data_IF_704614204705
#
_entry.id   IF_704614204705
#
_cell.length_a   1.000
_cell.length_b   1.000
_cell.length_c   1.000
_cell.angle_alpha   90.00
_cell.angle_beta   90.00
_cell.angle_gamma   90.00
#
_symmetry.space_group_name_H-M   'P 1'
#
loop_
_entity.id
_entity.type
_entity.pdbx_description
1 polymer ?
#
# COMPACT_ATOMS: atom_id res chain seq x y z
N UNK A 1 0.43 13.98 -4.42
CA UNK A 1 -0.37 13.05 -4.25
C UNK A 1 -1.44 13.57 -5.51
N UNK A 2 -1.97 12.85 -6.71
CA UNK A 2 -2.92 13.18 -7.52
C UNK A 2 -3.54 11.92 -7.81
N UNK A 3 -5.18 12.46 -7.30
CA UNK A 3 -5.99 11.20 -7.40
C UNK A 3 -6.86 11.85 -8.95
N UNK A 4 -7.14 10.33 -9.69
CA UNK A 4 -7.73 10.43 -10.64
C UNK A 4 -8.98 9.50 -11.19
N UNK A 5 -9.60 9.86 -11.59
CA UNK A 5 -10.80 9.12 -11.69
C UNK A 5 -11.63 9.13 -13.29
N UNK A 6 -11.23 7.67 -13.57
CA UNK A 6 -11.23 7.63 -15.56
C UNK A 6 -12.68 7.18 -15.33
N UNK A 7 -13.67 6.87 -14.75
CA UNK A 7 -15.29 6.81 -14.57
C UNK A 7 -15.96 7.83 -14.03
N UNK A 8 -16.47 8.23 -14.69
CA UNK A 8 -17.99 8.79 -13.77
C UNK A 8 -18.47 8.22 -13.18
N UNK A 9 -18.69 7.57 -11.70
CA UNK A 9 -19.69 7.00 -11.09
C UNK A 9 -20.64 8.35 -10.31
N UNK A 10 -21.42 8.20 -10.08
CA UNK A 10 -22.24 9.26 -9.62
C UNK A 10 -22.15 9.68 -8.46
N UNK A 11 -22.04 8.21 -7.64
CA UNK A 11 -21.74 7.57 -6.07
C UNK A 11 -20.48 7.26 -6.17
N UNK A 12 -19.38 7.73 -6.39
CA UNK A 12 -17.99 7.13 -5.94
C UNK A 12 -18.04 7.32 -4.83
N UNK A 13 -17.16 5.85 -4.07
CA UNK A 13 -16.84 6.06 -2.35
C UNK A 13 -15.58 5.13 -2.46
N UNK A 14 -14.50 5.92 -1.89
CA UNK A 14 -13.34 5.15 -1.63
C UNK A 14 -13.19 4.70 -0.44
N UNK A 15 -13.28 3.30 -0.74
CA UNK A 15 -13.47 2.34 0.55
C UNK A 15 -12.35 1.40 0.85
N UNK A 16 -11.71 0.82 -0.35
CA UNK A 16 -10.52 0.03 -0.70
C UNK A 16 -9.55 0.96 -1.53
N UNK A 17 -8.09 0.54 -1.04
CA UNK A 17 -6.69 1.36 -1.58
C UNK A 17 -6.01 0.34 -1.78
N UNK A 18 -5.59 -0.12 -3.00
CA UNK A 18 -4.26 -0.95 -2.69
C UNK A 18 -2.98 -0.01 -3.35
N UNK A 19 -2.28 -0.28 -1.89
CA UNK A 19 -0.71 0.13 -2.36
C UNK A 19 0.14 -0.83 -2.71
N UNK A 20 0.43 -0.45 -4.08
CA UNK A 20 1.40 -1.55 -4.56
C UNK A 20 3.13 -1.16 -4.48
N UNK A 21 4.16 -1.99 -3.86
CA UNK A 21 5.37 -1.08 -3.34
C UNK A 21 5.86 -2.46 -3.69
N UNK A 22 7.30 -2.12 -3.68
CA UNK A 22 8.55 -2.79 -3.14
C UNK A 22 9.44 -2.65 -1.72
N UNK A 23 8.42 -1.70 -0.94
CA UNK A 23 9.14 -1.31 0.21
C UNK A 23 9.80 -0.16 -0.20
N UNK A 24 11.19 -0.20 -0.60
CA UNK A 24 12.34 0.23 -0.87
C UNK A 24 11.98 1.62 -1.24
N UNK A 25 11.21 1.92 -2.48
CA UNK A 25 11.28 2.88 -3.29
C UNK A 25 10.02 4.19 -2.82
N UNK A 26 9.49 3.87 -1.58
CA UNK A 26 8.69 4.91 -0.68
C UNK A 26 9.25 6.06 -0.26
N UNK A 27 8.58 7.16 -0.65
CA UNK A 27 9.14 8.47 -0.07
C UNK A 27 8.33 8.49 1.47
N UNK A 28 8.88 9.26 2.24
CA UNK A 28 7.91 9.14 3.69
C UNK A 28 7.01 9.88 3.46
N UNK A 29 7.25 11.24 1.99
CA UNK A 29 6.46 12.20 2.25
C UNK A 29 5.16 11.68 0.92
N UNK A 30 5.07 10.56 0.17
CA UNK A 30 4.60 10.16 -0.52
C UNK A 30 3.36 9.42 0.68
N UNK A 31 4.06 8.32 1.63
CA UNK A 31 3.43 8.02 2.75
C UNK A 31 2.31 9.05 3.47
N UNK A 32 2.85 10.15 4.21
CA UNK A 32 2.78 11.24 4.72
C UNK A 32 1.22 11.24 3.92
N UNK A 33 1.27 11.57 2.90
CA UNK A 33 -0.20 11.98 1.92
C UNK A 33 -1.12 11.09 1.98
N UNK A 34 -0.72 9.59 1.41
CA UNK A 34 -1.17 8.61 1.50
C UNK A 34 -2.21 8.25 3.33
N UNK A 35 -1.27 8.37 3.67
CA UNK A 35 -1.85 8.71 5.28
C UNK A 35 -3.14 9.92 5.95
N UNK A 36 -3.10 11.02 5.13
CA UNK A 36 -3.60 11.88 5.33
C UNK A 36 -5.11 11.44 4.24
N UNK A 37 -5.18 11.29 3.62
CA UNK A 37 -6.04 10.64 2.70
C UNK A 37 -7.03 9.39 3.03
N UNK A 38 -6.42 8.61 4.08
CA UNK A 38 -6.73 7.50 4.43
C UNK A 38 -8.00 7.95 5.97
N UNK A 39 -7.12 9.79 6.52
CA UNK A 39 -8.19 9.81 7.27
C UNK A 39 -9.41 10.96 6.66
N UNK A 40 -9.13 11.58 5.68
CA UNK A 40 -9.96 12.22 4.60
C UNK A 40 -11.43 11.12 4.12
N UNK A 41 -11.17 10.07 3.93
CA UNK A 41 -12.17 8.70 3.29
C UNK A 41 -12.30 7.78 3.80
N UNK A 42 -11.80 7.55 4.98
CA UNK A 42 -11.72 6.58 5.79
C UNK A 42 -11.89 4.77 4.79
N UNK A 43 -10.62 4.65 4.08
CA UNK A 43 -10.49 3.66 3.08
C UNK A 43 -9.37 2.80 4.12
N UNK A 44 -9.92 1.37 3.77
CA UNK A 44 -9.26 0.45 3.84
C UNK A 44 -7.49 0.26 3.08
N UNK A 45 -6.24 0.09 3.73
CA UNK A 45 -5.55 0.36 2.48
C UNK A 45 -4.81 -1.32 2.63
N UNK A 46 -4.76 -2.35 1.17
CA UNK A 46 -4.37 -3.64 1.24
C UNK A 46 -2.89 -3.16 0.91
N UNK A 47 -2.00 -3.62 1.36
CA UNK A 47 -0.39 -3.76 0.60
C UNK A 47 -0.18 -5.37 -0.27
N UNK A 48 0.05 -4.61 -1.03
CA UNK A 48 0.58 -5.72 -2.34
C UNK A 48 1.98 -5.78 -2.39
N UNK A 49 2.92 -6.34 -2.24
CA UNK A 49 4.31 -6.83 -2.59
C UNK A 49 4.74 -6.45 -3.52
N UNK A 50 5.65 -5.97 -4.06
CA UNK A 50 6.27 -6.17 -6.03
C UNK A 50 7.35 -7.08 -5.46
N UNK A 51 7.54 -8.19 -6.18
CA UNK A 51 8.92 -8.73 -5.91
C UNK A 51 9.71 -9.00 -7.34
N UNK A 52 10.34 -7.72 -6.85
CA UNK A 52 11.90 -7.20 -8.78
C UNK A 52 12.49 -8.06 -8.92
N UNK A 53 12.69 -8.16 -10.42
CA UNK A 53 13.84 -9.63 -10.55
C UNK A 53 15.29 -9.05 -9.70
N UNK A 54 15.41 -7.20 -9.59
CA UNK A 54 16.84 -7.13 -9.06
C UNK A 54 16.97 -7.03 -7.33
N UNK A 55 15.63 -7.58 -6.70
CA UNK A 55 15.82 -7.51 -5.27
C UNK A 55 15.09 -9.03 -5.05
N UNK A 56 15.11 -9.79 -6.28
CA UNK A 56 14.17 -10.85 -5.76
C UNK A 56 14.26 -11.43 -4.43
N UNK A 57 13.37 -12.18 -3.64
CA UNK A 57 13.35 -12.89 -2.69
C UNK A 57 11.98 -14.07 -2.96
N UNK A 58 12.75 -15.24 -2.27
CA UNK A 58 11.51 -16.34 -2.57
C UNK A 58 11.23 -16.63 -1.09
N UNK A 59 11.39 -16.25 -0.26
CA UNK A 59 11.47 -16.60 1.33
C UNK A 59 10.54 -16.03 1.65
N UNK A 60 8.95 -16.46 2.24
CA UNK A 60 8.19 -15.71 2.39
C UNK A 60 8.26 -15.24 3.62
N UNK A 61 9.25 -16.12 4.66
CA UNK A 61 9.35 -15.19 5.96
C UNK A 61 10.05 -14.18 6.06
N UNK A 62 10.92 -13.69 5.12
CA UNK A 62 11.36 -12.26 4.65
C UNK A 62 10.31 -11.53 4.55
N UNK A 63 9.75 -12.04 3.14
CA UNK A 63 8.58 -10.95 2.87
C UNK A 63 7.70 -10.52 3.68
N UNK A 64 7.28 -11.52 4.86
CA UNK A 64 6.18 -11.28 5.63
C UNK A 64 6.97 -10.35 6.97
N UNK A 65 8.59 -10.41 6.87
CA UNK A 65 8.88 -9.64 8.07
C UNK A 65 8.91 -8.05 7.56
N UNK A 66 9.63 -7.67 6.21
CA UNK A 66 9.77 -7.12 5.51
C UNK A 66 8.12 -5.87 5.57
N UNK A 67 7.48 -6.53 5.21
CA UNK A 67 5.79 -5.86 5.30
C UNK A 67 5.30 -5.41 6.41
N UNK A 68 5.81 -6.44 7.56
CA UNK A 68 5.12 -6.16 8.89
C UNK A 68 6.31 -4.40 9.76
N UNK A 69 7.36 -4.71 9.53
CA UNK A 69 8.34 -3.85 9.20
C UNK A 69 7.88 -2.27 8.93
N UNK A 70 7.59 -2.78 7.56
CA UNK A 70 7.12 -1.50 6.93
C UNK A 70 5.41 -0.96 7.48
N UNK A 71 4.89 -1.87 8.18
CA UNK A 71 3.66 -1.15 8.18
C UNK A 71 4.05 -0.35 9.75
N UNK A 72 5.03 -1.30 10.57
CA UNK A 72 5.23 -0.26 11.68
C UNK A 72 6.01 0.72 11.29
N UNK A 73 7.11 0.71 10.81
CA UNK A 73 7.71 2.03 10.22
C UNK A 73 6.88 3.21 9.91
N UNK A 74 6.21 3.14 9.07
CA UNK A 74 4.83 4.18 9.11
C UNK A 74 4.00 4.24 9.41
N UNK A 75 3.69 3.14 10.61
CA UNK A 75 2.14 3.51 11.68
C UNK A 75 1.31 3.90 10.42
N UNK A 76 1.05 2.21 9.69
CA UNK A 76 -0.27 2.38 8.59
C UNK A 76 -1.36 1.93 9.17
N UNK A 77 -2.25 2.66 9.59
CA UNK A 77 -3.75 2.20 9.66
C UNK A 77 -4.66 1.92 8.80
N UNK A 78 -5.67 1.04 9.93
CA UNK A 78 -6.37 0.20 8.70
C UNK A 78 -6.47 -0.84 7.64
N UNK A 79 -5.17 -1.32 7.39
CA UNK A 79 -3.87 -1.82 6.11
C UNK A 79 -4.34 -3.66 6.76
N UNK A 80 -4.26 -4.11 5.41
CA UNK A 80 -4.09 -5.67 5.50
C UNK A 80 -3.19 -6.14 4.59
N UNK A 81 -2.29 -7.03 4.86
CA UNK A 81 -0.70 -7.51 3.94
C UNK A 81 -1.81 -8.71 2.55
N UNK A 82 -1.63 -8.15 1.64
CA UNK A 82 -2.18 -9.52 0.78
C UNK A 82 -0.98 -9.92 -0.11
N UNK A 83 -0.83 -11.29 -0.24
CA UNK A 83 0.26 -11.43 -1.09
C UNK A 83 -0.14 -13.16 -1.81
N UNK A 84 -0.09 -12.02 -3.34
CA UNK A 84 -0.75 -12.60 -4.39
C UNK A 84 0.51 -13.27 -4.72
N UNK A 85 0.48 -14.71 -4.88
CA UNK A 85 1.56 -15.84 -5.74
C UNK A 85 0.97 -15.84 -7.35
N UNK A 86 1.89 -14.89 -8.26
CA UNK A 86 1.60 -14.96 -9.75
C UNK A 86 2.23 -15.99 -10.21
#
# INVERSE_FOLDING_TARGET
>A
MVLSVKRKNKNILIRNVVLATNIQDDSPEFISKLKASQEIFDFKIHLLYINPLISYESDHNIIQSRLRDYINRFQLKNCESIFEKI
#
